data_IF_303377285190
#
_entry.id   IF_303377285190
#
_cell.length_a   1.000
_cell.length_b   1.000
_cell.length_c   1.000
_cell.angle_alpha   90.00
_cell.angle_beta   90.00
_cell.angle_gamma   90.00
#
_symmetry.space_group_name_H-M   'P 1'
#
loop_
_entity.id
_entity.type
_entity.pdbx_description
1 polymer ?
#
# COMPACT_ATOMS: atom_id res chain seq x y z
N UNK A 1 -28.17 -3.84 -10.32
CA UNK A 1 -29.18 -4.95 -10.52
C UNK A 1 -29.56 -5.70 -12.36
N UNK A 2 -29.96 -5.24 -12.86
CA UNK A 2 -29.90 -6.03 -14.10
C UNK A 2 -28.91 -6.90 -15.32
N UNK A 3 -27.66 -5.89 -14.80
CA UNK A 3 -26.29 -7.07 -15.39
C UNK A 3 -26.01 -8.01 -14.40
N UNK A 4 -26.02 -7.87 -13.34
CA UNK A 4 -25.75 -9.19 -12.58
C UNK A 4 -26.77 -10.29 -12.27
N UNK A 5 -28.54 -10.17 -12.76
CA UNK A 5 -28.86 -11.03 -13.20
C UNK A 5 -29.07 -11.91 -14.32
N UNK A 6 -28.13 -10.66 -15.50
CA UNK A 6 -28.33 -11.30 -16.92
C UNK A 6 -26.77 -11.91 -16.89
N UNK A 7 -26.11 -12.17 -16.23
CA UNK A 7 -24.88 -12.65 -16.10
C UNK A 7 -23.38 -11.47 -17.08
N UNK A 8 -24.14 -10.37 -17.30
CA UNK A 8 -23.26 -9.38 -18.01
C UNK A 8 -22.41 -8.72 -17.30
N UNK A 9 -20.97 -9.35 -16.64
CA UNK A 9 -20.03 -8.67 -15.82
C UNK A 9 -18.80 -9.44 -15.96
N UNK A 10 -17.52 -8.92 -15.56
CA UNK A 10 -16.70 -9.36 -15.49
C UNK A 10 -16.73 -9.09 -14.27
N UNK A 11 -15.33 -10.66 -13.09
CA UNK A 11 -14.54 -10.83 -12.22
C UNK A 11 -13.07 -10.56 -12.68
N UNK A 12 -12.97 -9.80 -12.01
CA UNK A 12 -11.09 -9.00 -11.44
C UNK A 12 -10.98 -9.77 -10.05
N UNK A 13 -9.76 -10.31 -10.40
CA UNK A 13 -9.00 -10.79 -9.25
C UNK A 13 -8.29 -10.09 -8.68
N UNK A 14 -8.28 -9.45 -7.37
CA UNK A 14 -6.86 -8.14 -7.06
C UNK A 14 -6.03 -8.52 -6.41
N UNK A 15 -4.46 -9.12 -6.33
CA UNK A 15 -3.74 -8.70 -5.28
C UNK A 15 -4.07 -8.37 -3.82
N UNK A 16 -4.19 -8.85 -2.69
CA UNK A 16 -3.85 -8.61 -1.13
C UNK A 16 -3.02 -8.69 -0.79
N UNK A 17 -2.53 -7.81 0.18
CA UNK A 17 -1.51 -7.79 1.09
C UNK A 17 -1.99 -8.62 2.38
N UNK A 18 -0.74 -9.74 2.61
CA UNK A 18 -0.89 -9.66 4.23
C UNK A 18 0.38 -9.45 4.99
N UNK A 19 -0.07 -8.91 6.26
CA UNK A 19 0.59 -7.91 7.28
C UNK A 19 0.43 -8.79 8.78
N UNK A 20 1.81 -9.39 8.80
CA UNK A 20 2.25 -9.72 9.92
C UNK A 20 2.54 -8.50 11.13
N UNK A 21 1.62 -8.30 12.15
CA UNK A 21 2.10 -7.37 13.21
C UNK A 21 1.81 -7.56 14.58
N UNK A 22 2.53 -7.72 15.96
CA UNK A 22 2.15 -8.25 16.92
C UNK A 22 1.95 -9.80 16.66
N UNK A 23 2.43 -10.47 15.90
CA UNK A 23 1.81 -11.98 15.85
C UNK A 23 0.68 -12.25 15.44
N UNK A 24 -0.06 -11.25 14.70
CA UNK A 24 -1.03 -11.61 13.98
C UNK A 24 -1.04 -11.12 12.43
N UNK A 25 -1.88 -12.07 11.65
CA UNK A 25 -1.71 -12.09 10.66
C UNK A 25 -3.36 -11.23 10.05
N UNK A 26 -3.06 -9.79 9.47
CA UNK A 26 -3.95 -9.14 8.86
C UNK A 26 -4.06 -9.04 7.43
N UNK A 27 -4.68 -8.06 6.90
CA UNK A 27 -5.26 -8.55 5.36
C UNK A 27 -5.49 -6.90 4.62
N UNK A 28 -4.21 -6.74 3.94
CA UNK A 28 -4.74 -5.42 2.94
C UNK A 28 -5.17 -5.30 1.92
N UNK A 29 -6.20 -4.20 1.07
CA UNK A 29 -6.76 -4.66 -0.38
C UNK A 29 -5.67 -3.30 -0.35
N UNK A 30 -5.70 -2.14 -0.37
CA UNK A 30 -5.20 -1.09 -0.50
C UNK A 30 -3.25 -1.21 -0.28
N UNK A 31 -2.88 -0.79 1.48
CA UNK A 31 -2.05 -0.57 1.45
C UNK A 31 -1.92 -0.75 2.95
N UNK A 32 -0.45 -0.92 4.01
CA UNK A 32 -0.05 -1.41 5.46
C UNK A 32 0.82 0.14 5.58
N UNK A 33 0.32 1.00 6.01
CA UNK A 33 0.71 1.87 6.63
C UNK A 33 1.61 2.33 8.11
N UNK A 34 2.80 2.37 8.40
CA UNK A 34 3.50 3.22 9.51
C UNK A 34 4.01 4.45 9.56
N UNK A 35 3.62 5.13 10.13
CA UNK A 35 3.49 6.34 10.48
C UNK A 35 4.07 7.30 11.87
N UNK A 36 4.53 7.93 12.02
CA UNK A 36 5.14 8.41 13.20
C UNK A 36 3.77 9.05 14.43
N UNK A 37 3.58 8.66 15.63
CA UNK A 37 2.41 9.17 16.19
C UNK A 37 2.83 10.79 16.20
N UNK A 38 1.49 11.71 16.80
CA UNK A 38 1.24 12.77 16.88
C UNK A 38 2.35 13.64 17.67
N UNK A 39 2.58 13.05 18.77
CA UNK A 39 3.86 13.48 19.67
C UNK A 39 5.35 13.31 18.78
N UNK A 40 5.82 12.61 17.50
CA UNK A 40 7.21 12.55 17.20
C UNK A 40 7.34 13.07 16.34
N UNK A 41 7.90 13.87 15.98
CA UNK A 41 8.62 15.08 15.05
C UNK A 41 9.02 14.00 13.81
N UNK A 42 9.41 13.07 13.68
CA UNK A 42 9.55 12.18 12.49
C UNK A 42 10.10 11.23 13.49
N UNK A 43 9.94 9.49 12.49
CA UNK A 43 10.94 8.44 13.08
C UNK A 43 12.06 7.65 11.90
N UNK A 44 12.53 7.25 12.57
CA UNK A 44 13.65 6.14 11.37
C UNK A 44 12.71 4.94 10.78
N UNK A 45 12.80 5.20 9.69
CA UNK A 45 12.33 3.61 8.92
C UNK A 45 13.80 2.91 8.80
N UNK A 46 13.59 2.01 8.34
CA UNK A 46 14.78 0.85 8.11
C UNK A 46 13.95 -0.14 7.47
N UNK A 47 13.88 -0.75 6.44
CA UNK A 47 13.46 -1.73 5.21
C UNK A 47 14.46 -2.52 4.51
N UNK A 48 14.07 -3.89 4.72
CA UNK A 48 14.81 -4.77 4.00
C UNK A 48 13.66 -5.89 3.06
N UNK A 49 14.23 -6.53 2.15
CA UNK A 49 13.29 -7.30 1.30
C UNK A 49 14.36 -8.80 1.11
N UNK A 50 13.15 -9.80 1.52
CA UNK A 50 14.20 -11.13 1.70
C UNK A 50 15.33 -11.65 2.69
N UNK A 51 15.48 -10.43 3.43
CA UNK A 51 16.68 -10.34 4.47
C UNK A 51 17.45 -9.55 4.11
N UNK A 52 17.47 -8.64 2.94
CA UNK A 52 18.84 -7.86 2.47
C UNK A 52 18.14 -6.53 2.61
N UNK A 53 19.14 -5.51 3.43
CA UNK A 53 18.70 -4.40 3.55
C UNK A 53 18.56 -3.89 2.09
N UNK A 54 17.37 -2.86 2.19
CA UNK A 54 16.93 -2.00 1.25
C UNK A 54 17.25 -0.63 1.12
N UNK A 55 16.92 -0.08 1.92
CA UNK A 55 16.54 1.61 2.40
C UNK A 55 16.46 1.78 3.86
N UNK A 56 17.25 2.86 4.48
CA UNK A 56 17.28 3.46 5.81
C UNK A 56 17.18 5.14 5.86
N UNK A 57 16.10 5.39 6.20
CA UNK A 57 15.65 7.28 5.89
C UNK A 57 14.95 7.63 7.01
N UNK A 58 14.82 8.26 7.41
CA UNK A 58 13.91 9.13 8.56
C UNK A 58 12.64 10.34 7.68
N UNK A 59 11.46 10.42 8.16
CA UNK A 59 10.03 10.48 7.31
C UNK A 59 8.68 10.35 8.36
N UNK A 60 8.02 11.01 7.93
CA UNK A 60 6.48 11.29 8.66
C UNK A 60 6.27 9.61 8.75
N UNK A 61 6.49 9.00 7.57
CA UNK A 61 5.93 7.23 7.52
C UNK A 61 6.68 6.82 6.14
N UNK A 62 6.14 5.64 5.91
CA UNK A 62 6.33 4.70 5.07
C UNK A 62 5.01 3.67 4.57
N UNK A 63 4.66 3.39 3.46
CA UNK A 63 3.21 2.06 2.94
C UNK A 63 3.83 1.84 2.20
N UNK A 64 3.43 0.46 2.18
CA UNK A 64 3.44 -0.94 1.43
C UNK A 64 1.88 -0.98 0.95
N UNK A 65 1.90 -1.16 -0.55
CA UNK A 65 0.59 -0.93 -1.37
C UNK A 65 1.03 -2.06 -2.15
N UNK A 66 -0.35 -2.41 -2.56
CA UNK A 66 -1.03 -3.69 -3.52
C UNK A 66 -1.14 -2.49 -4.61
N UNK A 67 -1.56 -3.64 -6.05
CA UNK A 67 -1.53 -2.44 -7.33
C UNK A 67 -2.94 -2.20 -7.60
N UNK A 68 -3.56 -2.61 -6.46
CA UNK A 68 -5.04 -1.83 -6.44
C UNK A 68 -5.03 -0.29 -5.39
N UNK A 69 -3.99 -0.60 -4.22
CA UNK A 69 -3.90 0.46 -3.58
C UNK A 69 -3.08 1.52 -3.91
N UNK A 70 -2.21 1.72 -5.35
CA UNK A 70 -1.80 2.11 -6.30
C UNK A 70 -1.83 3.85 -6.46
N UNK A 71 -3.31 3.67 -6.62
CA UNK A 71 -4.05 4.80 -6.42
C UNK A 71 -5.22 5.65 -5.02
N UNK A 72 -4.74 4.63 -4.02
CA UNK A 72 -5.24 5.16 -2.76
C UNK A 72 -4.24 6.16 -2.14
N UNK A 73 -3.55 6.06 -1.02
CA UNK A 73 -2.95 6.60 -0.75
C UNK A 73 -1.43 6.76 -1.30
N UNK A 74 -0.80 5.62 -1.41
CA UNK A 74 0.19 5.66 -2.45
C UNK A 74 0.44 6.68 -3.50
N UNK A 75 -0.70 7.17 -4.09
CA UNK A 75 -0.63 8.11 -4.54
C UNK A 75 -0.72 9.30 -4.39
N UNK A 76 -1.30 9.64 -3.23
CA UNK A 76 -1.03 10.73 -2.68
C UNK A 76 0.48 11.45 -1.80
N UNK A 77 1.34 10.03 -1.47
CA UNK A 77 1.96 9.69 -1.24
C UNK A 77 3.51 10.04 -2.30
N UNK A 78 3.06 10.30 -3.58
CA UNK A 78 3.98 10.16 -4.77
C UNK A 78 4.60 8.77 -5.25
N UNK A 79 3.66 8.00 -4.81
CA UNK A 79 4.21 6.79 -5.65
C UNK A 79 3.42 6.33 -6.68
N UNK A 80 4.23 5.04 -7.69
CA UNK A 80 3.96 4.77 -8.91
C UNK A 80 2.65 4.54 -9.26
N UNK A 81 2.00 4.64 -10.61
CA UNK A 81 0.75 3.71 -10.53
C UNK A 81 1.01 2.41 -11.16
N UNK A 82 0.74 1.72 -10.44
CA UNK A 82 0.42 0.33 -10.90
C UNK A 82 -0.87 -0.21 -11.55
N UNK A 83 -0.56 -0.89 -12.55
CA UNK A 83 -2.19 -1.78 -13.27
C UNK A 83 -2.52 -2.91 -12.49
N UNK A 84 -3.80 -3.19 -11.89
CA UNK A 84 -4.30 -3.47 -11.39
C UNK A 84 -4.26 -4.79 -11.38
N UNK A 85 -3.62 -5.58 -12.57
CA UNK A 85 -3.32 -7.15 -12.71
C UNK A 85 -1.69 -7.34 -12.71
N UNK A 86 -1.10 -6.18 -12.32
CA UNK A 86 0.33 -6.32 -11.66
C UNK A 86 0.75 -6.87 -10.43
N UNK A 87 1.69 -8.36 -10.69
CA UNK A 87 2.04 -8.64 -9.61
C UNK A 87 3.76 -8.21 -8.94
N UNK A 88 2.88 -7.06 -8.47
CA UNK A 88 4.20 -6.19 -7.65
C UNK A 88 3.32 -5.56 -6.29
N UNK A 89 4.34 -5.66 -5.57
CA UNK A 89 3.97 -4.01 -3.75
C UNK A 89 4.89 -3.46 -4.15
N UNK A 90 4.69 -2.07 -3.80
CA UNK A 90 4.81 -0.70 -3.90
C UNK A 90 5.48 -0.43 -2.86
N UNK A 91 6.20 0.02 -2.44
CA UNK A 91 6.83 0.95 -0.98
C UNK A 91 7.09 2.33 -1.32
N UNK A 92 6.71 2.97 -0.32
CA UNK A 92 6.22 4.27 -1.02
C UNK A 92 6.71 5.69 0.57
N UNK A 93 7.82 6.04 0.73
CA UNK A 93 8.01 6.66 2.13
C UNK A 93 7.05 8.32 1.97
N UNK A 94 6.76 8.34 3.05
CA UNK A 94 5.80 9.67 3.42
C UNK A 94 6.33 10.93 3.80
N UNK A 95 6.61 12.18 3.09
CA UNK A 95 7.42 13.09 3.76
C UNK A 95 8.83 12.75 3.96
N UNK A 96 9.97 12.08 2.84
CA UNK A 96 11.21 11.82 3.17
C UNK A 96 11.72 12.60 4.20
N UNK A 97 12.48 13.11 5.27
CA UNK A 97 13.80 14.04 4.72
C UNK A 97 14.64 13.85 4.30
N UNK A 98 14.76 12.93 3.10
CA UNK A 98 16.19 13.03 2.61
C UNK A 98 15.55 13.08 1.02
N UNK A 99 16.73 13.84 0.54
CA UNK A 99 16.89 13.99 -1.62
C UNK A 99 16.87 12.23 -1.66
N UNK A 100 17.40 11.55 -1.07
CA UNK A 100 17.35 10.03 -1.62
C UNK A 100 16.57 8.89 -1.74
N UNK A 101 15.94 9.46 -0.49
CA UNK A 101 14.24 8.35 -0.41
C UNK A 101 13.32 8.37 -1.89
N UNK A 102 13.08 7.40 -2.23
CA UNK A 102 12.43 6.69 -3.60
C UNK A 102 11.43 5.66 -3.17
N UNK A 103 10.43 5.78 -3.95
CA UNK A 103 9.28 5.08 -4.18
C UNK A 103 10.46 3.52 -4.52
N UNK A 104 10.02 2.29 -4.33
CA UNK A 104 10.30 1.20 -4.72
C UNK A 104 9.03 0.66 -5.49
N UNK A 105 9.91 -0.67 -5.95
CA UNK A 105 8.68 -1.68 -6.83
C UNK A 105 9.62 -2.62 -6.68
N UNK A 106 8.74 -4.07 -5.96
CA UNK A 106 9.22 -5.27 -5.43
C UNK A 106 8.36 -6.29 -6.05
N UNK A 107 8.83 -7.27 -6.60
CA UNK A 107 7.84 -8.54 -6.88
C UNK A 107 7.06 -9.14 -5.96
N UNK A 108 5.85 -9.57 -6.39
CA UNK A 108 4.82 -10.06 -5.80
C UNK A 108 5.38 -10.80 -4.76
N UNK A 109 6.35 -12.04 -5.06
CA UNK A 109 7.37 -13.06 -4.26
C UNK A 109 7.73 -12.73 -3.27
N UNK A 110 8.40 -11.02 -3.14
CA UNK A 110 9.69 -11.01 -2.32
C UNK A 110 8.75 -10.60 -0.70
N UNK A 111 9.11 -10.70 0.28
CA UNK A 111 8.89 -10.09 1.64
C UNK A 111 9.58 -9.02 2.47
N UNK A 112 8.87 -8.16 2.73
CA UNK A 112 9.46 -6.63 2.84
C UNK A 112 9.57 -6.81 4.75
N UNK A 113 10.48 -6.51 5.37
CA UNK A 113 10.71 -6.74 6.43
C UNK A 113 10.89 -4.59 6.60
N UNK A 114 9.90 -4.15 7.42
CA UNK A 114 9.75 -2.85 7.63
C UNK A 114 9.95 -2.98 9.43
N UNK A 115 10.98 -2.07 9.88
CA UNK A 115 11.00 -1.11 11.07
C UNK A 115 10.99 0.39 11.46
N UNK A 116 10.29 0.61 12.20
CA UNK A 116 10.71 2.09 12.87
C UNK A 116 10.75 1.98 14.61
N UNK A 117 12.31 3.01 14.66
CA UNK A 117 12.57 3.37 15.70
C UNK A 117 11.27 4.57 16.15
N UNK A 118 10.87 5.41 17.11
CA UNK A 118 10.15 6.24 17.62
C UNK A 118 8.67 5.49 17.77
N UNK A 119 7.67 6.58 18.41
CA UNK A 119 6.68 6.34 18.40
C UNK A 119 5.63 6.11 16.50
N UNK A 120 5.15 4.74 17.12
CA UNK A 120 4.67 4.72 15.33
C UNK A 120 3.23 3.80 15.73
N UNK A 121 2.27 4.31 14.82
CA UNK A 121 0.98 3.85 14.45
C UNK A 121 0.85 3.07 13.41
N UNK A 122 0.70 1.81 13.36
CA UNK A 122 0.78 1.15 12.14
C UNK A 122 -1.07 0.73 12.13
N UNK A 123 -1.33 1.26 10.59
CA UNK A 123 -2.78 1.33 9.64
C UNK A 123 -2.70 0.31 8.93
N UNK A 124 -3.90 -0.35 8.33
CA UNK A 124 -4.40 -1.27 7.91
C UNK A 124 -5.49 -1.21 6.43
N UNK A 125 -5.70 -0.36 5.96
CA UNK A 125 -6.72 0.15 4.63
C UNK A 125 -7.29 1.80 5.57
N UNK A 126 -6.21 2.60 5.89
CA UNK A 126 -7.03 3.55 6.81
C UNK A 126 -7.03 3.03 8.46
N UNK A 127 -7.46 1.82 8.86
CA UNK A 127 -7.81 1.37 10.36
C UNK A 127 -6.59 1.27 11.11
N UNK A 128 -6.50 1.82 12.31
CA UNK A 128 -5.37 1.56 13.22
C UNK A 128 -5.37 0.37 13.63
N UNK A 129 -4.43 -0.36 13.77
CA UNK A 129 -4.08 -2.03 14.11
C UNK A 129 -3.33 -2.28 15.32
N UNK A 130 -2.71 -1.54 15.62
CA UNK A 130 -1.24 -1.37 16.29
C UNK A 130 -0.91 -0.02 16.33
N UNK A 131 -0.22 0.48 17.69
CA UNK A 131 0.61 1.38 17.99
C UNK A 131 1.61 0.97 19.11
N UNK A 132 2.69 1.47 19.08
CA UNK A 132 3.99 1.37 20.05
C UNK A 132 5.24 2.24 19.78
N UNK A 133 6.55 1.72 20.66
CA UNK A 133 7.58 2.44 20.23
C UNK A 133 8.24 0.97 19.59
N UNK A 134 9.15 1.83 18.10
CA UNK A 134 10.10 0.74 17.77
C UNK A 134 9.22 -0.41 17.57
N UNK A 135 8.17 -0.33 16.41
CA UNK A 135 6.82 -1.25 16.08
C UNK A 135 8.03 -1.99 14.63
N UNK A 136 7.29 -2.73 13.99
CA UNK A 136 8.12 -3.63 13.34
C UNK A 136 6.89 -4.90 12.15
N UNK A 137 6.97 -4.50 10.81
CA UNK A 137 5.85 -5.38 10.22
C UNK A 137 6.45 -6.22 8.99
N UNK A 138 6.10 -7.66 8.53
CA UNK A 138 6.12 -8.44 7.98
C UNK A 138 5.21 -8.00 6.78
N UNK A 139 5.54 -7.60 4.99
CA UNK A 139 4.65 -7.22 4.49
C UNK A 139 4.72 -8.45 2.42
N UNK A 140 3.85 -9.02 2.35
CA UNK A 140 3.93 -9.85 1.07
C UNK A 140 2.80 -9.90 0.99
N UNK A 141 2.64 -10.99 -0.80
CA UNK A 141 1.28 -11.04 -0.77
C UNK A 141 0.65 -12.50 0.13
N UNK A 142 -1.33 -11.85 -0.07
CA UNK A 142 -1.51 -12.58 0.76
C UNK A 142 -2.20 -14.02 -0.24
N UNK A 143 -1.91 -15.06 0.74
CA UNK A 143 -2.33 -16.41 -0.56
C UNK A 143 -3.56 -16.49 -1.40
N UNK A 144 -5.13 -15.42 -1.03
CA UNK A 144 -5.52 -15.52 -1.53
C UNK A 144 -5.86 -13.87 -2.07
N UNK A 145 -7.37 -13.62 -3.37
CA UNK A 145 -7.19 -12.42 -3.78
C UNK A 145 -8.68 -12.07 -3.58
N UNK A 146 -8.89 -10.78 -3.51
CA UNK A 146 -10.18 -10.41 -3.92
C UNK A 146 -11.09 -10.01 -5.13
N UNK A 147 -12.36 -10.69 -4.85
CA UNK A 147 -12.81 -10.58 -6.05
C UNK A 147 -13.90 -9.47 -6.70
N UNK A 148 -13.51 -8.66 -7.77
CA UNK A 148 -14.26 -7.67 -7.77
C UNK A 148 -14.97 -8.17 -8.86
N UNK A 149 -17.17 -7.62 -8.80
CA UNK A 149 -17.46 -7.68 -9.90
C UNK A 149 -17.10 -6.29 -10.64
N UNK A 150 -16.99 -6.68 -11.68
CA UNK A 150 -16.73 -5.30 -12.81
C UNK A 150 -18.32 -4.81 -13.84
N UNK A 151 -19.26 -4.35 -13.32
CA UNK A 151 -20.43 -4.24 -14.49
C UNK A 151 -20.12 -3.31 -15.60
N UNK A 152 -19.10 -2.01 -15.08
CA UNK A 152 -18.31 -1.20 -16.39
C UNK A 152 -17.84 -1.92 -17.28
N UNK A 153 -17.80 -1.52 -18.40
CA UNK A 153 -16.77 -1.71 -19.60
C UNK A 153 -15.78 -0.91 -19.68
N UNK A 154 -15.52 0.45 -18.89
CA UNK A 154 -14.30 1.49 -18.82
C UNK A 154 -13.20 0.52 -18.28
N UNK A 155 -12.07 0.65 -18.98
CA UNK A 155 -10.99 0.60 -18.45
C UNK A 155 -10.58 0.75 -17.33
N UNK A 156 -9.08 0.05 -16.85
CA UNK A 156 -8.71 1.32 -15.78
C UNK A 156 -8.22 2.33 -15.85
N UNK A 157 -8.06 2.81 -17.15
CA UNK A 157 -6.87 3.78 -17.33
C UNK A 157 -7.78 5.06 -17.88
N UNK A 158 -9.13 4.66 -18.26
CA UNK A 158 -9.81 5.78 -18.63
C UNK A 158 -10.52 5.85 -17.58
N UNK A 159 -10.73 5.00 -16.25
CA UNK A 159 -10.87 5.68 -14.42
C UNK A 159 -10.20 6.48 -14.35
N UNK A 160 -9.03 6.13 -14.16
CA UNK A 160 -7.98 7.03 -13.47
C UNK A 160 -7.86 8.09 -14.12
N UNK A 161 -7.93 8.53 -15.39
CA UNK A 161 -7.86 9.75 -16.10
C UNK A 161 -8.96 10.37 -15.84
N UNK A 162 -10.22 9.76 -15.51
CA UNK A 162 -11.34 10.51 -15.25
C UNK A 162 -11.23 10.91 -13.52
N UNK A 163 -10.38 10.56 -12.84
CA UNK A 163 -10.51 11.28 -11.55
C UNK A 163 -9.60 11.90 -11.42
N UNK A 164 -8.04 11.99 -12.24
CA UNK A 164 -7.06 12.69 -12.11
C UNK A 164 -7.44 14.32 -12.59
N UNK A 165 -8.49 13.85 -13.68
CA UNK A 165 -8.90 15.46 -13.58
C UNK A 165 -10.37 16.09 -13.16
N UNK A 166 -10.72 14.93 -11.93
CA UNK A 166 -11.96 15.98 -11.35
C UNK A 166 -11.12 16.63 -10.29
N UNK A 167 -9.67 15.87 -9.74
CA UNK A 167 -8.55 16.49 -8.64
C UNK A 167 -7.86 17.97 -9.35
N UNK A 168 -7.90 17.83 -10.91
CA UNK A 168 -7.22 18.63 -11.14
C UNK A 168 -7.73 20.39 -11.83
N UNK A 169 -9.18 20.32 -11.49
CA UNK A 169 -9.94 21.54 -11.66
C UNK A 169 -10.66 22.33 -10.40
N UNK A 170 -9.87 22.10 -9.19
CA UNK A 170 -9.92 22.88 -8.12
C UNK A 170 -8.51 23.69 -8.02
#
# INVERSE_FOLDING_TARGET
AKALASGNYLIEDRMMLCCRVDGRELYALNEVVLHRSTDERMIRLSVSADGQAVDRFYADGVLAASPTGSTAYNLSAGGPIASPGAQVMLLTPICAHTLRARPYVFAAEERLEISSEGQTVIAIDGAEVSRGRNCGVQVYRAPFRARFIKISHRSFYQRLNSKLNEWSTD
#
